data_IF_370214921527
#
_entry.id   IF_370214921527
#
_cell.length_a   1.000
_cell.length_b   1.000
_cell.length_c   1.000
_cell.angle_alpha   90.00
_cell.angle_beta   90.00
_cell.angle_gamma   90.00
#
_symmetry.space_group_name_H-M   'P 1'
#
loop_
_entity.id
_entity.type
_entity.pdbx_description
1 polymer ?
#
# COMPACT_ATOMS: atom_id res chain seq x y z
N UNK A 1 -49.68 47.89 -24.10
CA UNK A 1 -50.54 47.73 -23.49
C UNK A 1 -50.54 46.90 -21.70
N UNK A 2 -50.77 47.30 -20.86
CA UNK A 2 -51.67 47.43 -19.54
C UNK A 2 -51.04 45.32 -19.29
N UNK A 3 -49.93 45.84 -18.13
CA UNK A 3 -50.13 45.73 -16.77
C UNK A 3 -51.53 45.10 -16.25
N UNK A 4 -51.00 44.36 -15.28
CA UNK A 4 -52.05 43.60 -14.08
C UNK A 4 -50.69 43.49 -12.89
N UNK A 5 -50.77 44.02 -12.10
CA UNK A 5 -50.27 43.90 -10.53
C UNK A 5 -51.29 43.06 -9.70
N UNK A 6 -50.98 42.02 -9.40
CA UNK A 6 -51.75 41.56 -8.18
C UNK A 6 -50.85 41.72 -6.92
N UNK A 7 -51.61 42.06 -5.78
CA UNK A 7 -50.88 41.75 -4.15
C UNK A 7 -51.10 40.41 -3.89
N UNK A 8 -49.82 40.76 -2.43
CA UNK A 8 -49.55 39.64 -1.69
C UNK A 8 -51.35 39.62 -0.59
N UNK A 9 -51.22 38.03 0.05
CA UNK A 9 -51.27 38.64 1.57
C UNK A 9 -50.54 37.89 2.88
N UNK A 10 -50.11 39.01 3.30
CA UNK A 10 -48.84 38.90 4.52
C UNK A 10 -49.92 37.65 5.29
N UNK A 11 -49.20 36.47 5.68
CA UNK A 11 -50.03 35.82 6.99
C UNK A 11 -48.63 35.47 7.41
N UNK A 12 -49.28 36.47 9.03
CA UNK A 12 -48.04 36.18 10.35
C UNK A 12 -48.53 34.40 11.03
N UNK A 13 -47.97 33.34 11.48
CA UNK A 13 -47.94 32.64 12.10
C UNK A 13 -47.11 32.89 13.47
N UNK A 14 -47.78 32.22 14.33
CA UNK A 14 -46.99 32.46 15.71
C UNK A 14 -46.04 31.55 15.73
N UNK A 15 -45.08 31.76 16.80
CA UNK A 15 -44.15 31.48 17.70
C UNK A 15 -44.48 30.75 18.77
N UNK A 16 -44.79 28.99 18.69
CA UNK A 16 -44.57 28.35 19.74
C UNK A 16 -43.22 28.05 20.31
N UNK A 17 -43.01 28.60 21.70
CA UNK A 17 -41.83 28.44 22.46
C UNK A 17 -41.88 27.03 23.03
N UNK A 18 -41.53 26.26 22.40
CA UNK A 18 -41.48 24.82 23.37
C UNK A 18 -39.87 24.56 24.02
N UNK A 19 -39.76 24.97 25.37
CA UNK A 19 -38.59 24.81 25.91
C UNK A 19 -38.04 23.44 26.12
N UNK A 20 -37.19 22.70 25.65
CA UNK A 20 -36.31 22.13 25.70
C UNK A 20 -35.09 22.11 26.66
N UNK A 21 -35.46 21.43 27.85
CA UNK A 21 -34.76 21.13 28.92
C UNK A 21 -33.54 20.83 28.32
N UNK A 22 -32.40 21.54 28.88
CA UNK A 22 -31.06 20.86 28.56
C UNK A 22 -30.90 19.63 29.82
N UNK A 23 -30.37 18.48 29.28
CA UNK A 23 -29.72 17.46 30.20
C UNK A 23 -28.18 17.60 30.19
N UNK A 24 -27.70 17.65 31.48
CA UNK A 24 -26.11 17.08 30.90
C UNK A 24 -25.46 16.27 30.51
N UNK A 25 -25.52 16.03 29.10
CA UNK A 25 -24.68 15.27 28.26
C UNK A 25 -23.22 14.73 28.76
N UNK A 26 -22.79 13.91 29.27
CA UNK A 26 -21.84 13.16 29.82
C UNK A 26 -20.88 13.58 28.31
N UNK A 27 -19.98 14.40 27.88
CA UNK A 27 -19.27 14.31 26.87
C UNK A 27 -18.31 12.76 26.62
N UNK A 28 -19.08 11.78 26.24
CA UNK A 28 -17.92 11.00 25.67
C UNK A 28 -16.84 11.68 24.83
N UNK A 29 -15.81 11.96 24.98
CA UNK A 29 -14.52 11.91 24.24
C UNK A 29 -14.07 10.63 24.22
N UNK A 30 -14.81 10.60 22.73
CA UNK A 30 -14.53 9.14 21.61
C UNK A 30 -12.75 9.66 21.50
N UNK A 31 -11.56 9.32 22.13
CA UNK A 31 -10.35 9.02 21.66
C UNK A 31 -10.32 7.87 20.81
N UNK A 32 -10.21 8.45 19.71
CA UNK A 32 -9.84 7.56 18.71
C UNK A 32 -8.49 6.88 18.50
N UNK A 33 -8.37 5.76 19.54
CA UNK A 33 -7.16 5.15 19.56
C UNK A 33 -7.04 4.81 17.96
N UNK A 34 -5.63 5.54 17.44
CA UNK A 34 -5.38 5.11 16.20
C UNK A 34 -4.60 3.08 16.73
N UNK A 35 -5.53 2.83 15.89
CA UNK A 35 -5.31 1.39 16.26
C UNK A 35 -4.03 1.08 15.08
N UNK A 36 -2.77 0.83 15.84
CA UNK A 36 -1.43 0.48 15.33
C UNK A 36 -2.14 -0.61 14.89
N UNK A 37 -2.62 -0.69 13.24
CA UNK A 37 -2.50 -2.06 12.30
C UNK A 37 -1.72 -2.71 12.92
N UNK A 38 -1.31 -3.74 13.29
CA UNK A 38 -0.81 -4.39 13.16
C UNK A 38 -0.52 -5.07 12.24
N UNK A 39 0.47 -5.18 10.96
CA UNK A 39 0.25 -5.72 10.22
C UNK A 39 -0.32 -7.29 9.78
N UNK A 40 -1.25 -7.07 8.73
CA UNK A 40 -2.33 -8.09 8.75
C UNK A 40 -1.21 -8.82 7.58
N UNK A 41 -1.04 -9.96 8.12
CA UNK A 41 -0.25 -11.21 7.38
C UNK A 41 -1.69 -11.64 6.29
N UNK A 42 -1.11 -12.18 5.27
CA UNK A 42 -1.75 -12.71 4.45
C UNK A 42 -1.37 -14.05 4.14
N UNK A 43 -2.14 -14.43 3.59
CA UNK A 43 -1.50 -15.86 2.94
C UNK A 43 -1.63 -15.88 1.64
N UNK A 44 -0.58 -17.04 0.75
CA UNK A 44 -0.21 -16.78 -0.55
C UNK A 44 -0.93 -16.65 -1.22
N UNK A 45 -2.54 -17.29 -1.26
CA UNK A 45 -3.53 -17.22 -1.93
C UNK A 45 -4.37 -15.72 -1.68
N UNK A 46 -4.29 -14.97 -0.68
CA UNK A 46 -4.63 -13.86 -0.84
C UNK A 46 -3.81 -12.77 -1.15
N UNK A 47 -2.57 -12.81 -1.47
CA UNK A 47 -1.74 -12.45 -1.55
C UNK A 47 -1.85 -12.31 -3.44
N UNK A 48 -1.70 -13.36 -3.51
CA UNK A 48 -1.91 -14.18 -5.20
C UNK A 48 -3.24 -13.04 -5.81
N UNK A 49 -4.14 -13.65 -4.89
CA UNK A 49 -5.54 -12.96 -5.52
C UNK A 49 -5.45 -11.39 -5.95
N UNK A 50 -4.42 -10.16 -4.91
CA UNK A 50 -4.54 -9.20 -5.35
C UNK A 50 -3.56 -8.79 -6.21
N UNK A 51 -2.47 -9.84 -6.39
CA UNK A 51 -1.59 -9.07 -7.36
C UNK A 51 -2.16 -9.35 -8.89
N UNK A 52 -2.62 -10.52 -8.84
CA UNK A 52 -3.63 -10.43 -9.98
C UNK A 52 -4.52 -9.83 -10.71
N UNK A 53 -5.14 -9.46 -9.54
CA UNK A 53 -6.59 -8.39 -9.98
C UNK A 53 -5.62 -7.02 -10.05
N UNK A 54 -4.48 -7.00 -10.08
CA UNK A 54 -3.75 -5.36 -10.47
C UNK A 54 -2.54 -5.55 -11.69
N UNK A 55 -2.56 -6.80 -11.79
CA UNK A 55 -2.08 -7.29 -13.46
C UNK A 55 -0.68 -7.00 -12.78
N UNK A 56 0.04 -7.75 -11.96
CA UNK A 56 1.46 -8.09 -11.07
C UNK A 56 1.20 -9.82 -11.58
N UNK A 57 2.43 -10.21 -11.93
CA UNK A 57 2.81 -11.72 -11.83
C UNK A 57 3.69 -11.92 -11.15
N UNK A 58 3.83 -13.04 -11.24
CA UNK A 58 4.68 -13.89 -10.19
C UNK A 58 5.52 -15.09 -11.13
N UNK A 59 6.57 -15.61 -10.84
CA UNK A 59 7.59 -16.41 -11.26
C UNK A 59 8.07 -17.34 -10.25
N UNK A 60 8.14 -18.63 -10.39
CA UNK A 60 8.97 -19.06 -9.26
C UNK A 60 10.20 -20.17 -9.87
N UNK A 61 11.06 -20.75 -9.74
CA UNK A 61 12.17 -21.20 -10.32
C UNK A 61 12.27 -22.58 -9.65
N UNK A 62 11.13 -22.89 -8.96
CA UNK A 62 10.87 -24.39 -8.80
C UNK A 62 9.20 -24.73 -8.87
N UNK A 63 8.78 -23.51 -9.30
CA UNK A 63 7.20 -23.74 -9.95
C UNK A 63 6.10 -24.48 -8.46
N UNK A 64 6.85 -23.34 -7.52
CA UNK A 64 6.42 -23.64 -6.28
C UNK A 64 6.03 -22.54 -5.29
N UNK A 65 5.56 -22.70 -4.54
CA UNK A 65 4.98 -21.52 -3.32
C UNK A 65 4.93 -21.86 -1.58
N UNK A 66 6.10 -23.01 -1.37
CA UNK A 66 6.02 -23.11 -0.26
C UNK A 66 7.27 -22.33 0.19
N UNK A 67 6.93 -21.84 1.24
CA UNK A 67 7.70 -20.29 1.90
C UNK A 67 9.35 -21.13 2.45
N UNK A 68 9.02 -22.48 2.92
CA UNK A 68 10.16 -23.13 3.81
C UNK A 68 11.43 -24.12 2.24
N UNK A 69 11.00 -23.42 1.24
CA UNK A 69 11.91 -23.61 -0.06
C UNK A 69 12.25 -22.41 -0.86
N UNK A 70 13.86 -22.42 -1.37
CA UNK A 70 14.36 -21.12 -1.13
C UNK A 70 13.95 -21.01 -2.85
N UNK A 71 13.27 -22.43 -3.65
CA UNK A 71 14.07 -21.94 -4.83
C UNK A 71 12.30 -22.08 -5.32
N UNK A 72 11.46 -22.29 -4.62
CA UNK A 72 9.31 -21.18 -4.55
C UNK A 72 9.72 -19.43 -4.67
N UNK A 73 8.43 -19.28 -4.67
CA UNK A 73 8.37 -17.98 -4.78
C UNK A 73 6.68 -17.74 -3.51
N UNK A 74 7.21 -17.45 -2.19
CA UNK A 74 6.03 -17.35 -1.45
C UNK A 74 5.62 -16.09 -1.14
N UNK A 75 4.39 -15.98 -0.98
CA UNK A 75 3.30 -14.73 -0.40
C UNK A 75 3.17 -15.15 1.32
N UNK A 76 3.25 -16.02 1.75
CA UNK A 76 2.39 -16.82 3.20
C UNK A 76 3.28 -16.00 4.07
N UNK A 77 2.58 -15.14 4.66
CA UNK A 77 2.95 -14.04 5.28
C UNK A 77 3.59 -12.95 5.24
N UNK A 78 3.32 -12.26 4.21
CA UNK A 78 2.74 -11.03 3.32
C UNK A 78 2.58 -10.30 4.23
N UNK A 79 3.36 -8.68 4.51
CA UNK A 79 2.53 -7.76 5.07
C UNK A 79 1.46 -7.35 4.33
N UNK A 80 0.41 -7.07 4.48
CA UNK A 80 -1.01 -6.39 3.37
C UNK A 80 -0.30 -5.12 2.99
N UNK A 81 0.72 -4.73 4.01
CA UNK A 81 0.70 -3.26 3.61
C UNK A 81 2.03 -2.82 2.00
N UNK A 82 3.01 -4.68 2.28
CA UNK A 82 3.58 -4.75 1.43
C UNK A 82 2.38 -5.09 -0.13
N UNK A 83 2.29 -5.92 0.06
CA UNK A 83 1.38 -6.47 -1.31
C UNK A 83 0.46 -4.97 -1.67
N UNK A 84 0.03 -4.23 -0.75
CA UNK A 84 -1.00 -2.30 -1.16
C UNK A 84 0.67 -1.65 -1.76
N UNK A 85 1.87 -1.90 -1.50
CA UNK A 85 3.08 -1.46 -1.77
C UNK A 85 3.65 -1.56 -3.83
N UNK A 86 3.30 -3.01 -3.62
CA UNK A 86 3.43 -3.81 -5.17
C UNK A 86 2.48 -3.12 -6.16
N UNK A 87 0.64 -3.19 -5.27
CA UNK A 87 -0.09 -2.55 -6.20
C UNK A 87 -0.15 -1.26 -6.63
N UNK A 88 0.32 -0.93 -5.80
CA UNK A 88 0.84 1.21 -5.82
C UNK A 88 1.74 1.58 -7.07
N UNK A 89 2.67 0.66 -6.81
CA UNK A 89 4.01 0.55 -7.90
C UNK A 89 3.53 0.36 -9.57
N UNK A 90 2.53 -0.17 -9.28
CA UNK A 90 2.13 -1.28 -10.48
C UNK A 90 1.05 -0.15 -11.11
N UNK A 91 0.61 0.35 -10.25
CA UNK A 91 -0.32 1.52 -10.71
C UNK A 91 0.48 3.29 -11.47
N UNK A 92 1.48 2.84 -10.37
CA UNK A 92 2.34 4.46 -10.66
C UNK A 92 3.16 4.01 -11.81
N UNK A 93 3.30 3.38 -11.79
CA UNK A 93 5.26 2.77 -13.00
C UNK A 93 3.48 2.46 -14.49
N UNK A 94 2.79 1.22 -14.35
CA UNK A 94 2.31 1.33 -15.63
C UNK A 94 2.84 -0.15 -16.39
N UNK A 95 4.03 -0.25 -15.70
CA UNK A 95 4.94 -1.53 -16.50
C UNK A 95 4.65 -3.01 -15.95
N UNK A 96 5.18 -3.17 -16.84
CA UNK A 96 4.60 -4.81 -16.33
C UNK A 96 5.58 -5.44 -15.37
N UNK A 97 4.99 -5.87 -14.26
CA UNK A 97 5.73 -6.06 -13.01
C UNK A 97 5.65 -8.14 -12.65
N UNK A 98 6.65 -8.01 -12.52
CA UNK A 98 7.16 -9.63 -12.15
C UNK A 98 8.18 -9.75 -10.96
N UNK A 99 7.33 -10.95 -10.08
CA UNK A 99 7.89 -10.61 -8.51
C UNK A 99 8.65 -12.04 -8.68
N UNK A 100 9.66 -11.59 -8.60
CA UNK A 100 10.81 -13.62 -8.36
C UNK A 100 10.91 -13.75 -7.30
N UNK A 101 11.46 -12.99 -6.38
CA UNK A 101 10.84 -13.23 -4.52
C UNK A 101 9.68 -12.91 -3.83
N UNK A 102 9.85 -13.59 -2.77
CA UNK A 102 8.81 -13.40 -1.65
C UNK A 102 9.35 -13.55 -0.16
N UNK A 103 8.67 -14.62 0.47
CA UNK A 103 8.18 -14.42 1.74
C UNK A 103 9.40 -15.95 1.86
N UNK A 104 9.86 -16.22 0.88
CA UNK A 104 10.45 -17.80 1.20
C UNK A 104 12.15 -17.70 1.85
N UNK A 105 12.54 -19.08 2.57
CA UNK A 105 14.01 -19.14 2.85
C UNK A 105 14.42 -18.40 1.73
N UNK A 106 15.74 -18.43 2.23
CA UNK A 106 17.43 -18.38 1.06
C UNK A 106 17.65 -16.55 1.25
N UNK A 107 16.94 -15.98 1.44
CA UNK A 107 16.82 -14.90 1.86
C UNK A 107 17.52 -14.23 2.94
N UNK A 108 18.28 -12.74 3.43
CA UNK A 108 19.11 -12.29 4.25
C UNK A 108 18.02 -12.13 5.67
N UNK A 109 18.25 -12.42 6.85
CA UNK A 109 17.28 -12.27 7.61
C UNK A 109 17.88 -10.74 8.27
N UNK A 110 16.91 -9.93 9.04
CA UNK A 110 16.23 -8.87 9.58
C UNK A 110 15.10 -8.15 10.27
N UNK A 111 14.80 -7.49 10.35
CA UNK A 111 13.38 -6.71 11.29
C UNK A 111 13.14 -6.27 10.04
N UNK A 112 13.13 -5.69 8.87
CA UNK A 112 12.78 -6.00 7.35
C UNK A 112 12.90 -6.38 6.09
N UNK A 113 13.19 -8.26 6.54
CA UNK A 113 13.80 -8.92 5.40
C UNK A 113 11.77 -9.78 4.90
N UNK A 114 12.85 -9.96 3.80
CA UNK A 114 11.56 -11.20 2.88
C UNK A 114 10.97 -11.92 4.27
N UNK A 115 11.44 -13.03 4.69
CA UNK A 115 10.79 -13.53 5.85
C UNK A 115 10.21 -13.05 6.87
N UNK A 116 10.51 -11.22 7.04
CA UNK A 116 8.96 -10.85 7.98
C UNK A 116 8.13 -10.39 6.81
N UNK A 117 7.90 -10.11 5.77
CA UNK A 117 6.61 -10.32 4.73
C UNK A 117 7.02 -8.72 4.37
N UNK A 118 8.18 -8.23 4.38
CA UNK A 118 8.20 -6.70 4.20
C UNK A 118 8.98 -6.12 3.15
N UNK A 119 9.51 -7.35 2.07
CA UNK A 119 10.21 -7.77 0.85
C UNK A 119 9.39 -8.05 -0.36
N UNK A 120 9.90 -7.46 -1.47
CA UNK A 120 9.44 -8.53 -2.51
C UNK A 120 10.51 -8.10 -3.79
N UNK A 121 10.86 -9.28 -4.38
CA UNK A 121 12.26 -8.95 -5.63
C UNK A 121 11.16 -8.98 -6.92
N UNK A 122 11.91 -7.83 -7.81
CA UNK A 122 11.24 -7.85 -8.71
C UNK A 122 12.06 -7.93 -10.24
N UNK A 123 11.47 -8.91 -10.95
CA UNK A 123 12.59 -9.37 -12.39
C UNK A 123 12.74 -7.37 -13.00
N UNK A 124 13.87 -7.42 -13.42
CA UNK A 124 14.40 -5.84 -13.83
C UNK A 124 13.61 -5.94 -15.52
N UNK A 125 12.81 -4.41 -15.49
CA UNK A 125 12.60 -4.45 -17.41
C UNK A 125 13.28 -2.66 -17.16
N UNK A 126 13.45 -2.42 -19.05
CA UNK A 126 13.63 -1.34 -19.10
C UNK A 126 12.56 -0.24 -18.44
N UNK A 127 11.82 -0.68 -18.09
CA UNK A 127 10.50 0.60 -17.70
C UNK A 127 10.95 0.55 -16.68
N UNK A 128 10.33 -0.86 -15.57
CA UNK A 128 10.97 -0.37 -14.43
C UNK A 128 11.93 -0.01 -13.98
N UNK A 129 13.21 -0.49 -14.03
CA UNK A 129 13.80 0.69 -14.13
C UNK A 129 14.22 1.93 -14.33
N UNK A 130 14.13 2.40 -15.76
CA UNK A 130 14.01 3.98 -15.77
C UNK A 130 13.25 4.69 -14.90
N UNK A 131 11.41 4.21 -14.61
CA UNK A 131 10.66 4.89 -13.81
C UNK A 131 11.98 5.05 -12.45
N UNK A 132 12.65 4.03 -11.51
CA UNK A 132 13.36 4.36 -10.59
C UNK A 132 14.45 5.11 -10.64
N UNK A 133 15.05 5.02 -11.62
CA UNK A 133 15.75 6.20 -11.77
C UNK A 133 15.58 7.68 -11.98
N UNK A 134 14.18 7.76 -12.95
CA UNK A 134 14.53 9.05 -13.15
C UNK A 134 13.23 9.81 -12.29
N UNK A 135 12.10 9.11 -10.92
CA UNK A 135 11.39 9.26 -9.95
C UNK A 135 12.39 9.13 -9.04
N UNK A 136 12.55 8.17 -8.09
CA UNK A 136 12.91 7.96 -7.14
C UNK A 136 14.59 8.54 -6.57
N UNK A 137 14.68 9.11 -5.68
CA UNK A 137 16.18 9.95 -4.71
C UNK A 137 17.24 8.73 -4.73
N UNK A 138 18.17 8.95 -6.08
CA UNK A 138 19.58 7.57 -5.65
C UNK A 138 19.88 7.82 -3.78
N UNK A 139 20.36 6.87 -2.49
CA UNK A 139 20.95 7.22 -1.56
C UNK A 139 21.97 6.50 -1.27
N UNK A 140 22.86 6.19 -2.62
CA UNK A 140 23.97 5.65 -2.41
C UNK A 140 24.47 4.10 -2.39
N UNK A 141 25.24 3.15 -1.98
CA UNK A 141 25.15 1.97 -1.84
C UNK A 141 24.74 1.69 -0.36
N UNK A 142 24.27 0.21 -0.46
CA UNK A 142 24.14 -0.37 0.44
C UNK A 142 25.11 -1.68 0.76
N UNK A 143 25.26 -2.01 1.94
CA UNK A 143 26.40 -2.80 2.40
C UNK A 143 27.38 -3.65 1.58
N UNK A 144 26.59 -4.50 0.71
CA UNK A 144 27.02 -5.29 -0.18
C UNK A 144 27.20 -4.89 -1.80
N UNK A 145 27.12 -3.04 -1.70
CA UNK A 145 27.40 -2.48 -3.21
C UNK A 145 26.05 -2.31 -3.77
N UNK A 146 24.91 -2.85 -3.22
CA UNK A 146 23.50 -2.35 -4.47
C UNK A 146 23.42 -0.88 -4.30
N UNK A 147 23.29 -0.86 -5.74
CA UNK A 147 22.75 0.98 -5.39
C UNK A 147 21.67 1.23 -4.84
N UNK A 148 21.14 1.61 -4.41
CA UNK A 148 19.71 2.17 -3.73
C UNK A 148 19.57 3.36 -3.91
N UNK A 149 17.76 3.46 -4.16
CA UNK A 149 16.55 4.36 -4.63
C UNK A 149 15.62 4.60 -3.41
N UNK A 150 15.17 5.54 -2.85
CA UNK A 150 14.13 6.25 -1.95
C UNK A 150 13.15 6.41 -3.01
N UNK A 151 11.94 5.88 -2.71
CA UNK A 151 10.45 6.54 -2.96
C UNK A 151 10.12 7.53 -2.23
N UNK A 152 9.69 8.62 -2.35
CA UNK A 152 8.80 9.80 -1.66
C UNK A 152 7.91 8.95 -0.91
N UNK A 153 7.27 7.65 -0.72
CA UNK A 153 6.47 6.96 0.43
C UNK A 153 7.57 6.44 1.60
N UNK A 154 9.03 6.04 1.31
CA UNK A 154 10.29 6.07 2.17
C UNK A 154 10.51 4.80 1.57
N UNK A 155 9.69 3.98 1.07
CA UNK A 155 10.38 2.63 0.56
C UNK A 155 11.59 2.68 -0.35
N UNK A 156 12.37 1.76 0.00
CA UNK A 156 13.81 1.78 -0.67
C UNK A 156 13.83 0.74 -1.53
N UNK A 157 14.43 0.66 -2.86
CA UNK A 157 14.74 -0.23 -4.19
C UNK A 157 16.25 -0.66 -4.20
N UNK A 158 16.75 -1.59 -4.26
CA UNK A 158 18.58 -2.03 -3.77
C UNK A 158 18.19 -2.84 -5.35
N UNK A 159 18.97 -2.22 -6.26
CA UNK A 159 19.52 -3.03 -7.34
C UNK A 159 20.57 -4.25 -7.16
N UNK A 160 20.17 -5.06 -7.28
CA UNK A 160 20.99 -6.49 -7.22
C UNK A 160 21.74 -6.77 -8.56
N UNK A 161 21.46 -6.28 -9.70
CA UNK A 161 22.05 -6.55 -10.69
C UNK A 161 20.85 -7.06 -11.38
N UNK A 162 20.58 -8.16 -11.16
CA UNK A 162 19.33 -9.20 -11.67
C UNK A 162 18.15 -8.92 -11.80
N UNK A 163 17.99 -8.50 -10.94
CA UNK A 163 16.49 -7.93 -10.08
C UNK A 163 16.66 -6.97 -8.91
N UNK A 164 15.22 -6.16 -9.06
CA UNK A 164 15.22 -5.19 -7.54
C UNK A 164 14.69 -5.76 -6.18
N UNK A 165 15.28 -5.44 -5.45
CA UNK A 165 14.86 -5.91 -4.13
C UNK A 165 13.92 -4.85 -3.15
N UNK A 166 13.39 -4.81 -2.73
CA UNK A 166 12.40 -3.53 -3.04
C UNK A 166 11.75 -3.75 -1.34
N UNK A 167 12.37 -3.05 -0.41
CA UNK A 167 11.60 -3.04 1.13
C UNK A 167 10.89 -2.10 1.18
N UNK A 168 9.21 -2.56 1.74
CA UNK A 168 8.01 -1.86 2.54
C UNK A 168 8.02 -1.60 3.84
N UNK A 169 8.09 -0.39 3.88
CA UNK A 169 8.05 0.23 5.05
C UNK A 169 6.94 0.40 5.97
N UNK A 170 6.09 -0.72 5.56
CA UNK A 170 4.40 -0.59 6.30
C UNK A 170 3.80 0.75 7.15
N UNK A 171 3.80 2.12 5.59
CA UNK A 171 3.46 3.09 5.88
C UNK A 171 2.10 3.63 5.43
N UNK A 172 1.60 2.18 5.71
CA UNK A 172 -0.49 2.24 5.57
C UNK A 172 -0.93 2.77 4.18
N UNK A 173 0.07 2.32 3.01
CA UNK A 173 -0.25 2.91 1.38
C UNK A 173 0.41 4.37 0.87
N UNK A 174 1.46 4.55 1.34
CA UNK A 174 1.96 5.78 0.72
C UNK A 174 2.93 4.83 -0.51
#
# INVERSE_FOLDING_TARGET
MLSHMRLRPVLTAFALVLGVLFAPGVGVLGGGATQAHADAKLTHADAAARFNSSGVTWSSSGGCSNRNVATCTSFDQLNLATAQGAQTLKSATGCALNITGGTETGHASGTYSHWNGYKLDFAKSTCLTNYIHNVFTYIGLRGDGAPQYKAGSGNIYADEGNHWDVTYYNCGGC
#
